data_IF_149646899803
#
_entry.id   IF_149646899803
#
_cell.length_a   1.000
_cell.length_b   1.000
_cell.length_c   1.000
_cell.angle_alpha   90.00
_cell.angle_beta   90.00
_cell.angle_gamma   90.00
#
_symmetry.space_group_name_H-M   'P 1'
#
loop_
_entity.id
_entity.type
_entity.pdbx_description
1 polymer ?
#
# COMPACT_ATOMS: atom_id res chain seq x y z
N UNK A 1 14.21 18.59 -3.00
CA UNK A 1 13.10 17.88 -1.96
C UNK A 1 12.33 18.86 -0.44
N UNK A 2 11.92 20.15 -1.00
CA UNK A 2 12.06 21.42 -0.11
C UNK A 2 11.40 21.35 1.24
N UNK A 3 10.79 19.91 1.40
CA UNK A 3 10.04 19.61 2.92
C UNK A 3 11.06 18.84 3.49
N UNK A 4 11.43 17.77 2.45
CA UNK A 4 12.60 16.70 3.16
C UNK A 4 13.93 17.53 3.70
N UNK A 5 14.47 18.82 3.08
CA UNK A 5 15.55 19.51 3.41
C UNK A 5 15.16 20.14 4.86
N UNK A 6 13.87 20.19 4.97
CA UNK A 6 13.23 20.89 6.54
C UNK A 6 13.18 20.09 7.98
N UNK A 7 13.12 18.63 7.47
CA UNK A 7 12.83 17.51 8.42
C UNK A 7 14.59 16.72 8.12
N UNK A 8 15.14 17.14 9.53
CA UNK A 8 16.95 16.44 9.44
C UNK A 8 16.65 15.12 9.29
N UNK A 9 15.95 14.27 8.98
CA UNK A 9 16.53 12.68 8.60
C UNK A 9 15.65 12.05 7.88
N UNK A 10 16.39 11.25 6.65
CA UNK A 10 15.51 10.84 5.85
C UNK A 10 16.06 8.84 5.78
N UNK A 11 15.13 8.20 6.21
CA UNK A 11 15.70 6.49 5.87
C UNK A 11 15.48 6.47 4.16
N UNK A 12 16.36 5.26 4.54
CA UNK A 12 16.23 3.80 3.50
C UNK A 12 14.77 3.61 3.20
N UNK A 13 14.64 3.77 1.77
CA UNK A 13 13.92 2.68 1.48
C UNK A 13 13.67 1.38 1.92
N UNK A 14 12.26 0.60 2.44
CA UNK A 14 12.19 -0.17 2.69
C UNK A 14 13.00 -1.71 1.47
N UNK A 15 13.02 -2.47 1.80
CA UNK A 15 13.61 -3.63 0.99
C UNK A 15 12.17 -4.20 -0.04
N UNK A 16 11.09 -4.37 0.52
CA UNK A 16 9.79 -5.02 -0.38
C UNK A 16 10.09 -4.02 -1.14
N UNK A 17 9.73 -2.59 -0.68
CA UNK A 17 8.93 -1.64 -1.61
C UNK A 17 10.40 -1.88 -2.81
N UNK A 18 11.22 -1.59 -2.46
CA UNK A 18 12.10 -1.58 -3.49
C UNK A 18 11.99 -2.05 -4.61
N UNK A 19 11.91 -3.19 -4.17
CA UNK A 19 11.48 -5.35 -4.90
C UNK A 19 10.14 -5.07 -5.82
N UNK A 20 9.35 -4.65 -5.14
CA UNK A 20 8.30 -3.66 -6.13
C UNK A 20 8.44 -2.86 -7.42
N UNK A 21 8.92 -2.02 -6.74
CA UNK A 21 9.22 -0.88 -7.62
C UNK A 21 10.11 -0.92 -9.28
N UNK A 22 11.44 -2.05 -8.74
CA UNK A 22 12.34 -2.34 -9.33
C UNK A 22 11.19 -4.01 -10.38
N UNK A 23 10.28 -4.79 -9.54
CA UNK A 23 10.15 -5.63 -10.73
C UNK A 23 8.55 -4.89 -11.63
N UNK A 24 8.46 -3.68 -11.10
CA UNK A 24 7.58 -3.39 -12.00
C UNK A 24 8.37 -2.44 -13.15
N UNK A 25 9.25 -1.37 -12.73
CA UNK A 25 10.00 -0.84 -13.92
C UNK A 25 10.28 -1.58 -14.34
N UNK A 26 10.97 -2.91 -14.49
CA UNK A 26 11.83 -3.57 -15.00
C UNK A 26 11.01 -4.59 -16.20
N UNK A 27 9.36 -4.07 -15.87
CA UNK A 27 8.18 -5.29 -16.68
C UNK A 27 8.35 -4.91 -18.35
N UNK A 28 7.78 -6.30 -18.98
CA UNK A 28 8.01 -6.20 -20.46
C UNK A 28 6.53 -5.10 -21.20
N UNK A 29 5.54 -4.69 -20.01
CA UNK A 29 4.61 -5.02 -20.51
C UNK A 29 4.19 -3.14 -20.19
N UNK A 30 3.48 -2.46 -20.60
CA UNK A 30 3.01 -1.22 -20.14
C UNK A 30 2.00 -1.59 -19.22
N UNK A 31 1.33 -2.26 -19.39
CA UNK A 31 0.14 -2.79 -18.35
C UNK A 31 0.10 -3.06 -16.95
N UNK A 32 2.12 -4.20 -16.88
CA UNK A 32 2.61 -4.43 -15.35
C UNK A 32 3.03 -3.51 -15.34
N UNK A 33 3.53 -1.93 -15.62
CA UNK A 33 3.78 -0.97 -15.33
C UNK A 33 2.91 -0.18 -14.31
N UNK A 34 1.61 0.13 -15.33
CA UNK A 34 0.52 0.99 -14.64
C UNK A 34 -0.14 0.17 -13.35
N UNK A 35 -0.44 -1.63 -13.33
CA UNK A 35 -0.43 -1.78 -12.39
C UNK A 35 0.29 -1.84 -11.48
N UNK A 36 1.36 -2.06 -11.32
CA UNK A 36 2.79 -1.64 -10.23
C UNK A 36 2.15 -0.64 -9.54
N UNK A 37 2.73 0.35 -10.54
CA UNK A 37 2.93 1.55 -10.38
C UNK A 37 1.77 2.36 -10.07
N UNK A 38 0.33 2.29 -11.17
CA UNK A 38 -0.25 3.53 -10.72
C UNK A 38 -1.37 3.10 -9.67
N UNK A 39 -1.52 1.34 -9.43
CA UNK A 39 -2.80 0.72 -8.92
C UNK A 39 -2.20 0.59 -7.94
N UNK A 40 -1.39 0.00 -7.42
CA UNK A 40 -0.40 -0.67 -6.59
C UNK A 40 0.50 0.66 -5.56
N UNK A 41 1.86 1.01 -6.29
CA UNK A 41 2.47 1.73 -5.42
C UNK A 41 1.84 3.13 -5.42
N UNK A 42 0.77 3.67 -5.59
CA UNK A 42 0.16 4.79 -6.11
C UNK A 42 -1.34 4.73 -4.84
N UNK A 43 -1.70 3.81 -4.72
CA UNK A 43 -2.65 2.96 -3.86
C UNK A 43 -2.24 3.46 -2.28
N UNK A 44 -1.16 2.48 -2.35
CA UNK A 44 -0.71 2.29 -0.94
C UNK A 44 0.30 3.91 -0.71
N UNK A 45 1.03 4.77 -1.31
CA UNK A 45 1.10 6.24 -1.62
C UNK A 45 -0.28 6.73 -1.06
N UNK A 46 -1.40 6.88 -1.15
CA UNK A 46 -2.63 7.60 -1.08
C UNK A 46 -3.13 6.91 0.37
N UNK A 47 -3.20 5.97 0.77
CA UNK A 47 -3.77 5.88 2.03
C UNK A 47 -2.59 6.01 2.94
N UNK A 48 -1.31 5.74 3.08
CA UNK A 48 -0.42 6.37 3.41
C UNK A 48 -0.09 8.06 4.04
N UNK A 49 -0.60 8.96 2.78
CA UNK A 49 -0.64 10.19 3.01
C UNK A 49 -1.70 10.92 3.30
N UNK A 50 -3.09 9.86 2.99
CA UNK A 50 -4.31 10.25 4.05
C UNK A 50 -4.12 10.17 5.63
N UNK A 51 -3.66 8.84 5.88
CA UNK A 51 -3.34 8.45 7.31
C UNK A 51 -2.80 9.53 8.11
N UNK A 52 -1.53 10.32 7.20
CA UNK A 52 -1.00 10.97 7.60
C UNK A 52 -1.43 12.53 8.03
N UNK A 53 -2.19 12.95 6.71
CA UNK A 53 -2.93 14.08 7.04
C UNK A 53 -3.98 14.27 8.07
N UNK A 54 -4.70 13.06 8.91
CA UNK A 54 -5.30 12.77 9.67
C UNK A 54 -4.93 13.08 10.90
N UNK A 55 -3.32 12.11 10.76
CA UNK A 55 -2.85 12.70 12.13
C UNK A 55 -1.58 13.32 12.67
N UNK A 56 -1.81 14.49 11.67
CA UNK A 56 -0.36 15.62 11.82
C UNK A 56 -1.36 16.95 12.33
N UNK A 57 -0.25 17.17 13.11
CA UNK A 57 -0.92 18.55 13.45
C UNK A 57 -0.13 19.91 12.81
N UNK A 58 1.14 19.66 12.24
CA UNK A 58 1.69 20.36 11.57
C UNK A 58 1.22 20.94 10.34
N UNK A 59 0.85 22.24 10.25
CA UNK A 59 0.05 23.02 9.37
C UNK A 59 0.70 22.91 7.71
N UNK A 60 2.23 22.95 7.64
CA UNK A 60 2.39 22.74 6.58
C UNK A 60 2.83 21.39 5.62
N UNK A 61 3.15 20.13 6.84
CA UNK A 61 2.74 18.68 6.72
C UNK A 61 1.19 18.53 6.00
N UNK A 62 0.47 19.16 6.58
CA UNK A 62 -1.03 18.98 6.32
C UNK A 62 -1.46 19.26 4.69
N UNK A 63 -1.03 21.04 4.23
CA UNK A 63 -1.03 21.24 3.30
C UNK A 63 -0.63 20.49 2.31
N UNK A 64 0.72 20.03 2.56
CA UNK A 64 1.78 18.85 1.22
C UNK A 64 1.11 17.77 0.90
N UNK A 65 0.56 16.90 2.23
CA UNK A 65 -0.30 15.85 2.16
C UNK A 65 -1.62 15.79 1.37
N UNK A 66 -2.14 16.91 1.72
CA UNK A 66 -2.64 17.22 0.87
C UNK A 66 -3.07 17.08 -0.39
N UNK A 67 -2.08 18.23 -1.08
CA UNK A 67 -1.65 18.24 -2.22
C UNK A 67 -1.09 16.92 -3.37
N UNK A 68 -0.49 15.79 -2.32
CA UNK A 68 0.09 14.97 -2.57
C UNK A 68 -1.08 13.99 -3.06
N UNK A 69 -1.75 13.49 -2.15
CA UNK A 69 -3.21 12.94 -2.46
C UNK A 69 -4.14 13.17 -3.65
N UNK A 70 -4.35 14.81 -3.66
CA UNK A 70 -5.09 15.26 -5.11
C UNK A 70 -3.97 15.01 -6.33
N UNK A 71 -3.06 14.83 -5.89
CA UNK A 71 -1.88 14.27 -7.50
C UNK A 71 -2.36 12.73 -7.57
N UNK A 72 -2.02 11.85 -6.64
CA UNK A 72 -2.01 10.27 -6.11
C UNK A 72 -3.21 9.71 -6.83
N UNK A 73 -4.67 10.46 -6.23
CA UNK A 73 -5.67 10.17 -6.73
C UNK A 73 -6.06 10.48 -8.27
N UNK A 74 -5.30 10.87 -8.88
CA UNK A 74 -5.59 11.55 -10.30
C UNK A 74 -4.82 10.40 -10.65
N UNK A 75 -3.54 9.94 -10.31
CA UNK A 75 -2.82 8.56 -11.03
C UNK A 75 -3.45 7.32 -11.01
N UNK A 76 -3.81 7.11 -9.89
CA UNK A 76 -4.85 5.89 -9.14
C UNK A 76 -6.04 6.15 -10.04
N UNK A 77 -7.05 6.78 -10.14
CA UNK A 77 -7.66 6.91 -11.08
C UNK A 77 -7.64 7.11 -12.54
N UNK A 78 -6.92 7.20 -12.59
CA UNK A 78 -6.03 6.91 -14.37
C UNK A 78 -5.90 5.67 -14.82
N UNK A 79 -5.52 4.83 -13.86
CA UNK A 79 -4.56 3.53 -14.08
C UNK A 79 -5.90 2.80 -14.26
N UNK A 80 -6.37 2.35 -12.70
CA UNK A 80 -7.87 1.58 -12.95
C UNK A 80 -8.75 2.33 -14.36
N UNK A 81 -8.99 3.58 -14.57
CA UNK A 81 -9.86 3.91 -15.50
C UNK A 81 -9.55 3.24 -16.95
N UNK A 82 -7.93 3.91 -17.32
CA UNK A 82 -7.14 3.41 -18.56
C UNK A 82 -7.47 2.07 -18.91
N UNK A 83 -6.86 1.29 -17.95
CA UNK A 83 -6.91 -0.17 -17.84
C UNK A 83 -7.96 -0.82 -17.75
N UNK A 84 -9.14 -0.73 -16.92
CA UNK A 84 -10.68 -1.49 -17.71
C UNK A 84 -10.66 -2.35 -18.63
N UNK A 85 -10.99 -0.61 -19.90
CA UNK A 85 -11.41 -1.33 -20.92
C UNK A 85 -10.22 -1.85 -22.36
N UNK A 86 -8.59 -1.58 -21.38
CA UNK A 86 -7.72 -2.39 -22.42
C UNK A 86 -7.73 -3.56 -21.92
N UNK A 87 -8.05 -4.42 -20.69
CA UNK A 87 -7.97 -5.57 -19.86
C UNK A 87 -9.11 -6.54 -20.27
N UNK A 88 -10.06 -5.66 -20.36
CA UNK A 88 -11.25 -6.12 -20.79
C UNK A 88 -11.16 -6.51 -22.67
N UNK A 89 -10.39 -6.29 -23.15
CA UNK A 89 -10.49 -6.94 -24.85
C UNK A 89 -9.19 -7.17 -24.94
N UNK A 90 -8.10 -7.57 -23.71
CA UNK A 90 -7.09 -9.04 -23.50
C UNK A 90 -7.29 -10.10 -23.88
N UNK A 91 -6.96 -10.73 -24.79
CA UNK A 91 -7.26 -12.76 -24.76
C UNK A 91 -6.71 -13.05 -22.96
N UNK A 92 -7.45 -13.97 -22.74
CA UNK A 92 -7.62 -14.84 -21.56
C UNK A 92 -5.69 -14.96 -20.63
N UNK A 93 -5.20 -15.58 -21.81
CA UNK A 93 -3.97 -16.03 -21.33
C UNK A 93 -2.96 -14.40 -20.61
N UNK A 94 -3.08 -13.36 -21.77
CA UNK A 94 -2.53 -12.12 -21.30
C UNK A 94 -3.25 -11.70 -20.01
N UNK A 95 -4.23 -11.70 -20.42
CA UNK A 95 -5.26 -11.61 -18.88
C UNK A 95 -4.84 -11.66 -17.11
N UNK A 96 -4.61 -13.31 -17.36
CA UNK A 96 -3.91 -14.10 -16.29
C UNK A 96 -2.38 -13.96 -16.28
N UNK A 97 -1.74 -13.45 -16.91
CA UNK A 97 -0.30 -12.85 -16.58
C UNK A 97 -0.38 -11.57 -16.27
N UNK A 98 -1.13 -10.67 -16.56
CA UNK A 98 -1.68 -9.64 -15.52
C UNK A 98 -1.87 -9.71 -14.28
N UNK A 99 -3.02 -10.80 -13.96
CA UNK A 99 -3.39 -11.42 -12.24
C UNK A 99 -2.36 -11.99 -12.12
N UNK A 100 -1.32 -12.43 -12.28
CA UNK A 100 -0.71 -13.26 -11.39
C UNK A 100 0.86 -12.05 -10.71
N UNK A 101 0.46 -11.01 -12.16
CA UNK A 101 1.88 -10.20 -11.93
C UNK A 101 1.14 -9.23 -10.30
N UNK A 102 -0.09 -8.69 -10.98
CA UNK A 102 -0.74 -8.17 -9.41
C UNK A 102 -0.78 -8.90 -8.15
N UNK A 103 -0.95 -10.06 -8.61
CA UNK A 103 -0.74 -11.34 -7.04
C UNK A 103 0.35 -11.06 -6.55
N UNK A 104 1.75 -11.44 -7.29
CA UNK A 104 2.47 -11.17 -7.00
C UNK A 104 2.93 -10.06 -6.09
N UNK A 105 2.73 -8.82 -6.37
CA UNK A 105 3.15 -7.52 -6.14
C UNK A 105 2.64 -7.35 -4.93
N UNK A 106 0.83 -7.83 -4.57
CA UNK A 106 0.35 -7.72 -3.45
C UNK A 106 1.02 -8.61 -1.92
N UNK A 107 1.03 -9.72 -2.60
CA UNK A 107 1.54 -10.83 -1.71
C UNK A 107 3.42 -10.58 -1.35
N UNK A 108 3.43 -9.61 -2.06
CA UNK A 108 5.05 -8.67 -1.69
C UNK A 108 4.69 -7.94 -1.10
N UNK A 109 3.87 -7.18 -0.65
CA UNK A 109 3.59 -6.18 0.04
C UNK A 109 3.25 -6.46 1.71
N UNK A 110 2.04 -7.53 1.77
CA UNK A 110 1.59 -8.16 2.90
C UNK A 110 2.62 -8.80 3.69
N UNK A 111 4.06 -9.79 2.97
CA UNK A 111 5.13 -10.35 3.11
C UNK A 111 5.97 -8.84 3.64
N UNK A 112 5.81 -8.07 3.36
CA UNK A 112 6.78 -6.98 3.75
C UNK A 112 6.03 -6.04 4.84
N UNK A 113 4.89 -5.75 5.41
CA UNK A 113 3.90 -4.93 5.97
C UNK A 113 3.29 -5.90 7.26
N UNK A 114 3.58 -6.94 7.43
CA UNK A 114 2.74 -7.84 8.68
C UNK A 114 3.80 -7.75 9.88
N UNK A 115 3.41 -6.68 10.35
CA UNK A 115 3.54 -6.09 11.96
C UNK A 115 3.06 -7.05 13.16
N UNK A 116 2.95 -8.62 13.22
CA UNK A 116 2.83 -9.36 14.48
C UNK A 116 2.84 -10.71 14.32
N UNK A 117 3.25 -11.78 15.49
CA UNK A 117 3.29 -12.84 15.13
C UNK A 117 4.73 -13.82 15.01
N UNK A 118 5.14 -13.37 13.95
CA UNK A 118 6.45 -13.77 13.05
C UNK A 118 7.11 -13.08 12.19
N UNK A 119 7.01 -11.67 12.35
CA UNK A 119 7.94 -10.99 11.79
C UNK A 119 9.06 -9.67 12.27
N UNK A 120 9.50 -10.14 13.56
CA UNK A 120 10.28 -9.48 14.29
C UNK A 120 12.22 -9.65 13.35
N UNK A 121 11.91 -10.87 12.30
CA UNK A 121 12.87 -10.60 11.77
C UNK A 121 12.80 -10.00 10.34
N UNK A 122 12.25 -9.92 10.14
CA UNK A 122 11.88 -8.49 8.67
C UNK A 122 11.72 -7.28 9.32
N UNK A 123 11.39 -6.97 10.36
CA UNK A 123 11.75 -5.69 10.58
C UNK A 123 12.93 -5.38 11.08
N UNK A 124 13.58 -6.71 12.19
CA UNK A 124 15.41 -6.41 12.13
C UNK A 124 15.95 -6.01 10.77
N UNK A 125 15.95 -7.31 9.71
CA UNK A 125 16.05 -6.85 8.66
C UNK A 125 16.17 -5.67 8.07
N UNK A 126 15.44 -4.66 7.92
CA UNK A 126 15.23 -3.61 7.88
C UNK A 126 15.88 -2.06 8.30
N UNK A 127 16.75 -1.92 7.48
CA UNK A 127 18.13 -0.89 7.79
C UNK A 127 17.39 0.44 8.42
N UNK A 128 16.70 1.09 7.84
CA UNK A 128 15.66 2.13 7.91
C UNK A 128 14.18 2.06 9.20
N UNK A 129 14.27 1.03 9.25
CA UNK A 129 13.65 0.73 10.28
C UNK A 129 14.23 0.86 12.02
N UNK A 130 15.06 0.19 11.61
CA UNK A 130 16.72 0.05 12.67
C UNK A 130 16.95 1.53 13.22
N UNK A 131 17.25 2.35 12.02
CA UNK A 131 17.75 3.60 12.03
C UNK A 131 16.17 4.27 13.13
N UNK A 132 15.05 4.32 12.68
CA UNK A 132 14.24 4.87 12.95
C UNK A 132 13.68 4.47 14.87
N UNK A 133 13.88 3.31 15.26
CA UNK A 133 14.41 2.99 16.49
C UNK A 133 15.37 3.60 17.29
N UNK A 134 16.53 3.75 16.79
CA UNK A 134 17.88 4.39 17.12
C UNK A 134 17.26 5.95 16.97
N UNK A 135 16.79 6.45 16.05
CA UNK A 135 16.69 7.95 16.59
C UNK A 135 15.67 8.53 17.47
N UNK A 136 14.69 7.36 18.16
CA UNK A 136 13.86 7.82 19.16
C UNK A 136 13.74 7.30 19.78
N UNK A 137 15.52 7.05 20.31
CA UNK A 137 15.69 6.75 21.77
C UNK A 137 15.05 4.80 22.37
N UNK A 138 14.64 4.06 21.13
CA UNK A 138 13.94 3.21 21.34
C UNK A 138 14.89 2.29 21.33
N UNK A 139 15.30 0.99 22.37
CA UNK A 139 15.82 0.07 22.36
C UNK A 139 15.25 -1.41 21.43
N UNK A 140 15.82 -1.51 20.43
CA UNK A 140 15.06 -2.32 19.34
C UNK A 140 15.02 -4.04 20.22
N UNK A 141 15.65 -4.57 20.80
CA UNK A 141 15.39 -5.77 21.45
C UNK A 141 14.31 -5.45 23.02
N UNK A 142 14.33 -4.60 23.18
CA UNK A 142 12.76 -4.57 23.89
C UNK A 142 11.43 -4.17 23.23
N UNK A 143 12.11 -3.38 22.12
CA UNK A 143 10.74 -2.77 21.29
C UNK A 143 10.11 -4.39 20.79
N UNK A 144 11.05 -5.36 20.26
CA UNK A 144 10.47 -6.38 19.51
C UNK A 144 10.00 -7.38 20.65
N UNK A 145 10.86 -7.22 21.42
CA UNK A 145 9.94 -8.46 22.76
C UNK A 145 8.63 -7.62 23.11
N UNK A 146 8.13 -7.08 23.10
CA UNK A 146 7.26 -5.85 23.58
C UNK A 146 5.89 -6.66 22.29
N UNK A 147 6.44 -6.25 20.91
CA UNK A 147 5.90 -6.95 19.84
C UNK A 147 5.32 -8.17 20.20
N UNK A 148 6.19 -9.08 21.05
CA UNK A 148 5.98 -10.59 21.00
C UNK A 148 5.16 -11.01 22.05
N UNK A 149 5.41 -10.00 23.18
CA UNK A 149 4.41 -10.46 24.44
C UNK A 149 2.68 -9.44 24.00
N UNK A 150 2.69 -8.10 23.22
CA UNK A 150 1.14 -7.96 22.53
C UNK A 150 0.91 -9.35 21.81
N UNK A 151 1.67 -10.22 20.79
CA UNK A 151 0.65 -11.30 19.89
C UNK A 151 0.76 -11.84 20.88
N UNK A 152 1.91 -12.63 21.89
CA UNK A 152 1.02 -13.78 22.97
C UNK A 152 -0.28 -13.38 23.04
N UNK A 153 -0.47 -11.89 23.71
CA UNK A 153 -1.45 -11.55 24.37
C UNK A 153 -2.37 -11.42 23.96
N UNK A 154 -2.74 -11.82 22.28
CA UNK A 154 -3.39 -11.75 21.10
C UNK A 154 -3.76 -10.27 20.74
N UNK A 155 -2.90 -9.31 21.81
CA UNK A 155 -3.20 -8.26 21.08
C UNK A 155 -2.89 -7.87 19.21
N UNK A 156 -3.56 -7.73 18.37
CA UNK A 156 -3.54 -7.27 16.89
C UNK A 156 -3.12 -5.68 17.00
N UNK A 157 -2.26 -5.91 16.25
CA UNK A 157 -1.99 -4.45 15.40
C UNK A 157 -3.14 -4.00 14.25
N UNK A 158 -4.35 -3.62 14.91
CA UNK A 158 -5.31 -3.44 13.74
C UNK A 158 -5.07 -1.73 13.64
N UNK A 159 -5.50 -0.99 12.61
CA UNK A 159 -5.67 -0.01 12.47
C UNK A 159 -6.88 0.95 13.17
N UNK A 160 -6.70 2.10 13.60
CA UNK A 160 -7.55 2.72 14.47
C UNK A 160 -8.93 2.60 13.55
N UNK A 161 -10.36 2.95 13.68
CA UNK A 161 -11.63 3.28 13.37
C UNK A 161 -11.61 4.66 12.50
N UNK A 162 -11.53 4.68 11.27
CA UNK A 162 -11.08 6.44 10.69
C UNK A 162 -9.61 6.09 10.01
N UNK A 163 -9.07 5.00 9.56
CA UNK A 163 -7.70 4.74 8.94
C UNK A 163 -7.99 3.42 7.58
N UNK A 164 -7.33 4.73 6.63
CA UNK A 164 -7.35 4.02 5.25
C UNK A 164 -6.73 2.35 5.44
N UNK A 165 -6.75 1.64 5.04
CA UNK A 165 -6.67 0.46 4.71
C UNK A 165 -5.90 -0.07 3.48
N UNK A 166 -4.58 0.96 2.75
CA UNK A 166 -4.50 0.99 1.60
C UNK A 166 -4.97 -0.63 0.66
N UNK A 167 -4.23 -1.55 0.94
CA UNK A 167 -4.75 -2.51 0.49
C UNK A 167 -6.15 -3.11 0.57
N UNK A 168 -6.73 -3.50 1.58
CA UNK A 168 -8.78 -3.30 1.70
C UNK A 168 -9.00 -2.65 1.27
N UNK A 169 -8.66 -1.15 1.39
CA UNK A 169 -10.17 -0.59 0.51
C UNK A 169 -9.68 0.21 -0.70
N UNK A 170 -8.23 0.05 -1.08
CA UNK A 170 -8.13 1.31 -2.66
C UNK A 170 -7.30 -0.30 -3.53
N UNK A 171 -6.39 -0.83 -3.05
CA UNK A 171 -5.37 -1.44 -4.32
C UNK A 171 -6.43 -3.17 -4.69
N UNK A 172 -6.66 -3.72 -3.78
CA UNK A 172 -8.31 -5.02 -3.91
C UNK A 172 -9.03 -4.66 -5.04
N UNK A 173 -9.85 -3.42 -4.11
CA UNK A 173 -11.19 -3.18 -5.04
C UNK A 173 -10.66 -2.73 -6.70
N UNK A 174 -9.61 -1.82 -6.76
CA UNK A 174 -9.01 -1.38 -8.10
C UNK A 174 -8.86 -2.80 -8.66
N UNK A 175 -7.77 -3.67 -8.54
CA UNK A 175 -7.46 -4.96 -9.25
C UNK A 175 -9.30 -5.90 -9.27
N UNK A 176 -10.00 -5.75 -8.52
CA UNK A 176 -10.82 -6.30 -8.96
C UNK A 176 -12.28 -5.56 -9.76
N UNK A 177 -11.84 -4.22 -9.64
CA UNK A 177 -12.76 -3.27 -11.09
C UNK A 177 -12.39 -3.65 -12.09
N UNK A 178 -11.00 -3.66 -12.39
CA UNK A 178 -10.43 -3.74 -14.03
C UNK A 178 -10.11 -5.49 -13.93
N UNK A 179 -10.51 -6.30 -13.55
CA UNK A 179 -11.18 -7.58 -13.58
C UNK A 179 -9.64 -8.30 -13.59
N UNK A 180 -8.46 -7.90 -12.61
CA UNK A 180 -7.49 -9.06 -12.09
C UNK A 180 -7.64 -9.40 -11.30
N UNK A 181 -9.04 -9.82 -10.64
CA UNK A 181 -9.37 -11.20 -9.57
C UNK A 181 -9.59 -12.22 -10.18
N UNK A 182 -8.97 -13.38 -10.76
CA UNK A 182 -9.59 -14.20 -12.07
C UNK A 182 -9.70 -14.91 -10.82
N UNK A 183 -10.59 -16.13 -11.45
CA UNK A 183 -11.51 -17.47 -10.37
C UNK A 183 -10.12 -18.20 -10.45
N UNK A 184 -8.60 -18.30 -11.12
CA UNK A 184 -7.41 -18.83 -10.94
C UNK A 184 -6.69 -18.02 -9.93
N UNK A 185 -6.48 -16.75 -10.12
CA UNK A 185 -6.02 -15.61 -8.76
C UNK A 185 -6.39 -15.86 -7.39
N UNK A 186 -8.20 -15.58 -7.84
CA UNK A 186 -8.67 -15.96 -6.47
C UNK A 186 -8.44 -16.86 -5.42
N UNK A 187 -7.57 -18.19 -5.98
CA UNK A 187 -7.34 -19.14 -5.12
C UNK A 187 -6.13 -19.08 -4.22
N UNK A 188 -4.66 -18.41 -5.55
CA UNK A 188 -3.66 -17.90 -4.85
C UNK A 188 -3.73 -17.33 -3.21
N UNK A 189 -5.09 -16.00 -3.28
CA UNK A 189 -5.13 -15.36 -2.43
C UNK A 189 -5.89 -15.69 -1.24
N UNK A 190 -6.79 -16.91 -1.68
CA UNK A 190 -7.28 -17.31 -0.57
C UNK A 190 -6.35 -18.36 0.00
N UNK A 191 -5.23 -18.96 -0.95
CA UNK A 191 -3.99 -20.11 0.20
C UNK A 191 -3.14 -19.26 0.67
N UNK A 192 -2.59 -18.03 0.47
CA UNK A 192 -2.06 -16.83 0.82
C UNK A 192 -2.84 -16.09 2.34
N UNK A 193 -3.91 -16.58 2.87
CA UNK A 193 -4.77 -15.83 3.53
C UNK A 193 -4.73 -14.56 3.19
N UNK A 194 -5.07 -13.34 1.91
CA UNK A 194 -5.08 -12.17 1.83
C UNK A 194 -6.76 -12.18 1.41
N UNK A 195 -7.10 -11.30 2.11
CA UNK A 195 -8.80 -11.13 2.54
C UNK A 195 -8.71 -10.25 1.03
N UNK A 196 -9.68 -10.84 0.17
CA UNK A 196 -10.13 -9.65 -1.24
C UNK A 196 -11.41 -8.70 -0.89
N UNK A 197 -11.14 -7.72 -1.18
CA UNK A 197 -12.35 -6.46 -1.38
C UNK A 197 -12.55 -6.05 -2.54
N UNK A 198 -13.77 -6.58 -2.39
CA UNK A 198 -14.76 -5.59 -3.99
C UNK A 198 -15.18 -4.02 -3.44
N UNK A 199 -15.42 -3.71 -2.21
CA UNK A 199 -16.00 -2.67 -1.63
C UNK A 199 -15.54 -1.56 -2.16
N UNK A 200 -16.10 -0.74 -3.29
CA UNK A 200 -15.20 0.32 -4.03
C UNK A 200 -15.82 1.87 -3.35
N UNK A 201 -16.21 1.80 -2.22
CA UNK A 201 -16.86 3.14 -1.64
C UNK A 201 -15.83 3.89 -1.33
N UNK A 202 -14.70 3.18 -0.41
CA UNK A 202 -13.37 4.22 -0.27
C UNK A 202 -12.62 4.49 -1.54
N UNK A 203 -12.24 4.06 -2.44
CA UNK A 203 -11.60 3.72 -3.71
C UNK A 203 -12.22 5.26 -4.48
N UNK A 204 -13.66 4.89 -4.21
CA UNK A 204 -14.73 6.00 -5.23
C UNK A 204 -14.28 7.23 -4.64
N UNK A 205 -14.46 7.07 -3.23
CA UNK A 205 -14.53 8.75 -2.30
C UNK A 205 -13.07 9.23 -2.33
N UNK A 206 -12.03 8.36 -3.12
CA UNK A 206 -10.63 8.96 -3.21
C UNK A 206 -10.50 9.02 -4.73
N UNK A 207 -11.07 9.06 -5.45
CA UNK A 207 -11.53 9.44 -7.01
C UNK A 207 -11.28 11.20 -7.38
N UNK A 208 -10.68 11.03 -8.53
CA UNK A 208 -10.89 12.58 -9.13
C UNK A 208 -10.37 13.58 -8.78
N UNK A 209 -9.65 13.71 -8.01
CA UNK A 209 -8.53 15.04 -7.31
C UNK A 209 -9.20 15.75 -6.68
N UNK A 210 -10.34 15.59 -5.91
CA UNK A 210 -10.64 16.07 -4.60
C UNK A 210 -11.05 15.18 -3.83
N UNK A 211 -10.28 14.35 -3.06
CA UNK A 211 -9.90 13.54 -2.08
C UNK A 211 -11.29 13.68 -0.54
N UNK A 212 -12.04 13.12 -0.41
CA UNK A 212 -13.19 13.29 0.83
C UNK A 212 -12.05 12.71 1.80
N UNK A 213 -12.09 13.76 3.16
CA UNK A 213 -11.05 13.70 3.63
C UNK A 213 -11.93 13.20 4.86
N UNK A 214 -13.67 12.76 4.80
CA UNK A 214 -14.29 12.43 5.49
C UNK A 214 -14.73 11.05 5.86
N UNK A 215 -13.71 10.45 4.65
CA UNK A 215 -14.32 9.18 3.60
C UNK A 215 -14.03 7.94 4.86
N UNK A 216 -12.75 8.27 5.69
CA UNK A 216 -12.68 7.37 6.62
C UNK A 216 -13.18 7.11 7.99
N UNK A 217 -14.05 8.16 8.02
CA UNK A 217 -15.09 8.71 9.20
C UNK A 217 -16.27 8.24 9.87
N UNK A 218 -16.74 7.13 8.82
CA UNK A 218 -18.07 6.36 8.66
C UNK A 218 -17.83 4.95 8.57
#
# INVERSE_FOLDING_TARGET
AKYCDKVAMVYPMTPWLKMLIDATLKSDRYEKVMIGMNMIVEGLALGAFNNMYHVTNCPLLKALTFNVMRDESRHVSFGHIFLQPVIKNLDEATREELADFAFNAIYLIVQGTQVGGGQTLASRADPGFMQVLANSEIDPDDFFKGLQEAADAGILMDFPPGQIHSLHDLMLPALARVGLITPRVRKKYDEAGIQISEDLRILHQMEGGAPNLEAAAE
#
